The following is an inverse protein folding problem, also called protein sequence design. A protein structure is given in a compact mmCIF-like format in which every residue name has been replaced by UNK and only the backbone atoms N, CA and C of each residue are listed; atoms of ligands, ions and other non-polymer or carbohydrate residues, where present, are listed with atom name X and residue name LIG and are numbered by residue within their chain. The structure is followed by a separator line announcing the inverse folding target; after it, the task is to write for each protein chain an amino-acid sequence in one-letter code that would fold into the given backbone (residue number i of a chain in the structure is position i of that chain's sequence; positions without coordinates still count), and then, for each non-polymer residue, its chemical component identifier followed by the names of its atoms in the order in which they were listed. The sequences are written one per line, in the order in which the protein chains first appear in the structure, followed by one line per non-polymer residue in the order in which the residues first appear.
data_IF_894951675765
#
_entry.id   IF_894951675765
#
_cell.length_a   1.000
_cell.length_b   1.000
_cell.length_c   1.000
_cell.angle_alpha   90.00
_cell.angle_beta   90.00
_cell.angle_gamma   90.00
#
_symmetry.space_group_name_H-M   'P 1'
#
loop_
_entity.id
_entity.type
_entity.pdbx_description
1 polymer ?
#
# COMPACT_ATOMS: atom_id res chain seq x y z
N UNK A 1 -26.65 -0.01 36.66
CA UNK A 1 -25.45 -0.57 37.08
C UNK A 1 -25.50 -2.04 36.95
N UNK A 2 -24.38 -2.50 35.69
CA UNK A 2 -23.34 -3.25 35.72
C UNK A 2 -22.48 -3.22 34.96
N UNK A 3 -21.55 -2.75 34.55
CA UNK A 3 -20.72 -2.62 33.19
C UNK A 3 -20.22 -4.24 32.66
N UNK A 4 -20.82 -4.99 31.65
CA UNK A 4 -20.08 -6.08 31.21
C UNK A 4 -18.85 -5.46 30.72
N UNK A 5 -17.67 -5.71 31.37
CA UNK A 5 -16.60 -5.36 30.87
C UNK A 5 -16.24 -5.97 29.49
N UNK A 6 -16.59 -5.90 28.00
CA UNK A 6 -16.04 -6.63 27.36
C UNK A 6 -14.10 -6.02 27.38
N UNK A 7 -13.47 -7.49 27.79
CA UNK A 7 -11.90 -7.63 28.68
C UNK A 7 -11.91 -7.98 26.59
N UNK A 8 -10.93 -7.19 25.98
CA UNK A 8 -9.96 -7.25 24.58
C UNK A 8 -9.67 -8.86 24.89
N UNK A 9 -9.72 -9.40 23.81
CA UNK A 9 -8.57 -10.75 24.05
C UNK A 9 -7.42 -10.59 23.64
N UNK A 10 -5.96 -10.81 24.53
CA UNK A 10 -4.55 -10.87 24.34
C UNK A 10 -4.78 -10.62 22.34
N UNK A 11 -3.55 -10.15 22.15
CA UNK A 11 -3.51 -9.77 20.54
C UNK A 11 -2.47 -10.69 20.21
N UNK A 12 -2.30 -12.04 20.54
CA UNK A 12 -1.43 -13.14 20.59
C UNK A 12 -1.60 -13.96 19.51
N UNK A 13 -3.33 -14.71 19.38
CA UNK A 13 -3.79 -15.44 18.89
C UNK A 13 -4.65 -15.20 17.49
N UNK A 14 -4.06 -14.20 16.95
CA UNK A 14 -4.44 -13.97 15.44
C UNK A 14 -3.41 -13.35 14.63
N UNK A 15 -2.26 -13.88 14.67
CA UNK A 15 -0.93 -13.24 13.75
C UNK A 15 -1.12 -14.60 12.58
N UNK A 16 -1.31 -13.64 11.40
CA UNK A 16 -1.38 -14.50 10.34
C UNK A 16 -0.49 -15.03 10.01
N UNK A 17 0.00 -16.19 9.23
CA UNK A 17 0.79 -16.45 8.51
C UNK A 17 2.00 -15.40 8.21
N UNK A 18 3.08 -15.08 8.98
CA UNK A 18 4.50 -14.40 8.60
C UNK A 18 4.53 -14.26 6.90
N UNK A 19 4.47 -13.22 6.31
CA UNK A 19 4.80 -13.19 4.63
C UNK A 19 6.46 -13.27 4.73
N UNK A 20 7.20 -13.55 6.27
CA UNK A 20 8.34 -13.75 5.82
C UNK A 20 9.15 -15.86 5.54
N UNK A 21 8.25 -16.15 4.79
CA UNK A 21 7.92 -17.39 3.82
C UNK A 21 7.90 -17.29 2.37
N UNK A 22 7.08 -15.92 1.97
CA UNK A 22 7.40 -15.64 0.68
C UNK A 22 8.53 -14.50 0.03
N UNK A 23 9.56 -14.37 0.93
CA UNK A 23 11.25 -13.88 0.69
C UNK A 23 11.71 -15.20 -0.37
N UNK A 24 11.17 -15.10 -1.59
CA UNK A 24 11.83 -15.16 -2.90
C UNK A 24 11.80 -14.70 -3.67
N UNK A 25 12.49 -14.13 -4.39
CA UNK A 25 12.55 -14.00 -5.99
C UNK A 25 12.06 -15.43 -6.15
N UNK A 26 11.40 -16.26 -5.81
CA UNK A 26 11.45 -17.77 -6.59
C UNK A 26 10.32 -17.52 -7.71
N UNK A 27 11.05 -18.12 -8.83
CA UNK A 27 10.62 -18.71 -10.09
C UNK A 27 9.48 -18.87 -10.57
N UNK A 28 8.46 -18.61 -9.92
CA UNK A 28 7.24 -18.06 -10.29
C UNK A 28 7.04 -16.53 -10.39
N UNK A 29 7.31 -16.03 -11.53
CA UNK A 29 7.15 -14.53 -12.27
C UNK A 29 5.94 -14.49 -12.57
N UNK A 30 5.20 -14.33 -11.49
CA UNK A 30 4.16 -12.92 -11.91
C UNK A 30 4.55 -12.05 -11.55
N UNK A 31 4.76 -10.84 -12.92
CA UNK A 31 5.07 -9.74 -12.61
C UNK A 31 4.57 -8.67 -11.40
N UNK A 32 5.07 -8.86 -10.59
CA UNK A 32 4.78 -7.13 -9.48
C UNK A 32 3.92 -6.48 -9.84
N UNK A 33 2.97 -6.36 -9.43
CA UNK A 33 1.81 -5.56 -9.90
C UNK A 33 2.15 -3.80 -9.55
N UNK A 34 2.76 -2.82 -10.29
CA UNK A 34 2.16 -1.41 -9.79
C UNK A 34 0.94 -0.95 -9.98
N UNK A 35 0.23 -0.56 -9.15
CA UNK A 35 -1.05 -0.21 -9.78
C UNK A 35 -0.78 1.49 -9.14
N UNK A 36 -0.73 2.63 -10.14
CA UNK A 36 -1.32 3.85 -9.99
C UNK A 36 -2.45 4.00 -10.33
N UNK A 37 -3.54 4.83 -9.65
CA UNK A 37 -4.52 5.78 -10.25
C UNK A 37 -4.29 6.86 -10.82
N UNK A 38 -5.30 6.98 -12.51
CA UNK A 38 -4.86 8.25 -12.81
C UNK A 38 -5.61 9.27 -12.52
N UNK A 39 -4.85 10.77 -12.58
CA UNK A 39 -3.65 11.01 -12.85
C UNK A 39 -2.72 10.83 -11.84
N UNK A 40 -1.43 9.87 -11.90
CA UNK A 40 -0.29 10.37 -11.10
C UNK A 40 -0.13 11.63 -11.58
N UNK A 41 0.69 11.96 -10.98
CA UNK A 41 1.88 12.86 -10.95
C UNK A 41 2.72 12.31 -12.22
N UNK A 42 2.99 12.87 -13.64
CA UNK A 42 3.95 12.10 -14.44
C UNK A 42 5.35 11.85 -14.11
N UNK A 43 5.90 12.16 -12.72
CA UNK A 43 7.19 11.55 -12.05
C UNK A 43 6.40 10.19 -11.49
N UNK A 44 5.51 10.16 -10.79
CA UNK A 44 5.30 9.09 -9.88
C UNK A 44 5.71 7.97 -9.97
N UNK A 45 5.13 7.34 -11.24
CA UNK A 45 5.05 6.21 -12.74
C UNK A 45 6.91 5.63 -12.47
N UNK A 46 7.30 7.48 -13.07
CA UNK A 46 9.06 6.74 -12.87
C UNK A 46 9.67 7.04 -11.54
N UNK A 47 9.52 7.60 -10.51
CA UNK A 47 10.21 7.53 -9.33
C UNK A 47 10.80 5.65 -8.88
N UNK A 48 9.70 4.97 -9.16
CA UNK A 48 10.04 3.53 -8.76
C UNK A 48 10.85 2.88 -9.35
N UNK A 49 12.25 2.25 -8.97
CA UNK A 49 13.14 1.82 -9.56
C UNK A 49 12.66 0.51 -10.89
N UNK A 50 11.61 0.21 -10.32
CA UNK A 50 10.58 -0.98 -11.25
C UNK A 50 10.32 -0.53 -12.62
N UNK A 51 10.07 0.97 -12.74
CA UNK A 51 9.37 1.53 -13.91
C UNK A 51 10.51 1.88 -15.10
N UNK A 52 11.72 1.41 -14.63
CA UNK A 52 12.89 2.42 -15.21
C UNK A 52 13.12 1.78 -16.84
N UNK A 53 13.31 2.10 -17.93
CA UNK A 53 13.66 1.90 -18.89
C UNK A 53 14.51 0.37 -18.87
N UNK A 54 14.27 -0.29 -19.77
CA UNK A 54 15.12 -1.75 -20.34
C UNK A 54 16.55 -1.71 -19.89
N UNK A 55 16.68 -0.89 -20.06
CA UNK A 55 18.85 -1.00 -20.07
C UNK A 55 19.36 -0.87 -18.11
N UNK A 56 18.48 -0.41 -17.43
CA UNK A 56 18.81 -0.78 -16.37
C UNK A 56 18.34 -1.82 -15.51
N UNK A 57 17.57 -2.78 -16.13
CA UNK A 57 16.89 -4.34 -15.54
C UNK A 57 17.99 -5.25 -15.03
N UNK A 58 19.17 -5.25 -15.48
CA UNK A 58 19.90 -6.07 -15.15
C UNK A 58 20.49 -6.70 -13.61
N UNK A 59 20.42 -5.49 -12.61
CA UNK A 59 20.77 -5.28 -11.27
C UNK A 59 19.50 -5.94 -10.62
N UNK A 60 17.79 -5.36 -10.89
CA UNK A 60 16.85 -5.62 -10.15
C UNK A 60 15.84 -6.37 -10.70
N UNK A 61 15.75 -7.27 -11.84
CA UNK A 61 14.92 -8.09 -12.45
C UNK A 61 14.17 -7.90 -13.25
N UNK A 62 13.00 -8.37 -13.50
CA UNK A 62 11.84 -7.97 -14.35
C UNK A 62 11.09 -6.99 -13.80
N UNK A 63 10.72 -5.81 -14.90
CA UNK A 63 9.97 -4.42 -14.64
C UNK A 63 8.25 -5.17 -14.49
N UNK A 64 8.20 -4.04 -13.47
CA UNK A 64 6.30 -4.00 -12.41
C UNK A 64 5.37 -4.22 -13.84
N UNK A 65 4.83 -5.31 -14.19
CA UNK A 65 3.54 -4.41 -14.71
C UNK A 65 2.02 -3.51 -14.26
N UNK A 66 2.18 -2.53 -14.85
CA UNK A 66 1.02 -1.32 -14.66
C UNK A 66 0.27 -2.12 -14.69
N UNK A 67 -0.87 -2.19 -13.57
CA UNK A 67 -2.29 -2.53 -13.67
C UNK A 67 -2.86 -1.22 -13.34
N UNK A 68 -4.23 -0.73 -14.30
CA UNK A 68 -5.29 0.25 -13.07
C UNK A 68 -6.55 -0.84 -13.47
N UNK A 69 -7.39 -0.60 -12.47
CA UNK A 69 -8.88 -1.23 -12.52
C UNK A 69 -9.84 0.14 -12.50
N UNK A 70 -9.42 0.90 -11.72
CA UNK A 70 -10.24 2.35 -11.25
C UNK A 70 -11.47 2.30 -9.94
N UNK A 71 -11.31 0.41 -9.50
CA UNK A 71 -12.17 0.45 -8.19
C UNK A 71 -10.75 0.05 -6.89
N UNK A 72 -10.96 1.00 -5.66
CA UNK A 72 -9.99 0.43 -4.87
C UNK A 72 -10.20 -0.80 -4.25
N UNK A 73 -11.65 -1.37 -3.97
CA UNK A 73 -11.45 -2.57 -3.90
C UNK A 73 -11.23 -3.49 -4.45
N UNK A 74 -11.50 -3.63 -5.56
CA UNK A 74 -10.75 -4.36 -6.88
C UNK A 74 -9.35 -4.54 -6.96
N UNK A 75 -8.41 -3.51 -6.66
CA UNK A 75 -7.50 -3.09 -6.63
C UNK A 75 -6.28 -3.78 -5.52
N UNK A 76 -7.12 -3.67 -4.42
CA UNK A 76 -6.31 -3.77 -3.30
C UNK A 76 -6.77 -5.41 -2.81
N UNK A 77 -7.53 -6.02 -3.18
CA UNK A 77 -7.94 -7.38 -3.48
C UNK A 77 -6.48 -8.26 -4.39
N UNK A 78 -6.42 -7.71 -5.70
CA UNK A 78 -5.25 -8.27 -6.27
C UNK A 78 -3.89 -8.04 -5.68
N UNK A 79 -3.69 -6.88 -5.15
CA UNK A 79 -2.73 -6.67 -4.32
C UNK A 79 -2.45 -7.53 -3.05
N UNK A 80 -3.56 -7.88 -2.41
CA UNK A 80 -3.33 -9.08 -1.54
C UNK A 80 -2.91 -10.21 -1.54
N UNK A 81 -3.69 -10.67 -3.01
CA UNK A 81 -3.98 -12.00 -3.40
C UNK A 81 -2.73 -12.77 -4.61
N UNK A 82 -1.63 -11.45 -5.07
CA UNK A 82 -0.78 -11.54 -6.30
C UNK A 82 0.81 -10.42 -5.63
N UNK A 83 0.83 -9.74 -4.19
CA UNK A 83 1.26 -9.18 -4.12
C UNK A 83 1.40 -7.98 -4.57
N UNK A 84 2.85 -6.90 -4.45
CA UNK A 84 2.76 -5.48 -5.36
C UNK A 84 2.40 -4.43 -4.34
N UNK A 85 2.00 -3.44 -5.36
CA UNK A 85 1.73 -1.94 -4.51
C UNK A 85 1.04 -1.49 -5.08
N UNK A 86 -0.12 -0.91 -4.36
CA UNK A 86 -1.03 0.15 -4.50
C UNK A 86 -0.95 1.37 -4.37
N UNK A 87 -1.31 2.66 -4.92
CA UNK A 87 -1.02 3.87 -4.68
C UNK A 87 -1.88 4.67 -4.98
N UNK A 88 -2.13 5.59 -4.27
CA UNK A 88 -3.01 6.78 -4.88
C UNK A 88 -2.52 8.11 -3.63
N UNK A 89 -1.21 8.53 -4.59
CA UNK A 89 -0.60 9.72 -3.70
C UNK A 89 -1.70 11.28 -3.83
N UNK A 90 -0.92 12.15 -3.18
CA UNK A 90 -1.84 13.75 -3.26
C UNK A 90 -1.07 13.95 -4.95
N UNK A 91 -2.02 14.79 -5.12
CA UNK A 91 -1.79 15.46 -6.70
C UNK A 91 -2.06 16.65 -6.72
N UNK A 92 -1.48 17.56 -7.49
CA UNK A 92 -1.68 19.16 -7.59
C UNK A 92 -2.87 19.25 -7.23
N UNK A 93 -4.33 18.49 -7.79
CA UNK A 93 -5.46 18.92 -7.80
C UNK A 93 -6.52 18.17 -6.58
N UNK A 94 -5.79 17.52 -5.67
CA UNK A 94 -5.79 17.04 -4.71
C UNK A 94 -4.71 16.75 -3.63
N UNK A 95 -4.02 17.95 -3.07
CA UNK A 95 -3.07 17.72 -2.32
C UNK A 95 -3.04 17.05 -1.02
N UNK A 96 -4.32 16.84 -0.78
CA UNK A 96 -4.73 15.96 0.75
C UNK A 96 -5.01 14.23 -0.08
N UNK A 97 -4.96 14.11 -1.41
CA UNK A 97 -5.29 12.71 -1.56
C UNK A 97 -6.78 12.80 -1.92
N UNK A 98 -7.53 11.66 -2.75
CA UNK A 98 -8.57 11.42 -2.71
C UNK A 98 -9.66 10.58 -2.76
N UNK A 99 -9.42 9.71 -1.84
CA UNK A 99 -9.64 8.82 -1.11
C UNK A 99 -9.39 9.06 0.62
N UNK A 100 -11.00 8.68 1.00
CA UNK A 100 -11.38 9.19 2.44
C UNK A 100 -10.93 8.55 3.29
N UNK A 101 -10.09 9.31 4.40
CA UNK A 101 -9.40 8.31 5.81
C UNK A 101 -10.35 7.07 6.11
N UNK A 102 -11.64 7.86 6.97
CA UNK A 102 -11.95 6.98 7.93
C UNK A 102 -13.00 5.27 7.53
N UNK A 103 -13.68 5.49 6.10
CA UNK A 103 -14.30 4.28 5.68
C UNK A 103 -13.74 3.71 4.03
N UNK A 104 -12.92 4.30 4.01
CA UNK A 104 -11.48 3.68 2.75
C UNK A 104 -10.14 3.19 2.85
N UNK A 105 -9.44 4.66 3.46
CA UNK A 105 -8.23 3.83 3.92
C UNK A 105 -7.94 2.97 5.18
N UNK A 106 -8.19 3.52 6.18
CA UNK A 106 -8.60 2.50 7.36
C UNK A 106 -8.89 1.41 7.34
N UNK A 107 -9.89 0.42 6.30
CA UNK A 107 -10.43 -0.55 6.43
C UNK A 107 -9.13 -1.41 5.76
N UNK A 108 -8.89 -0.82 4.47
CA UNK A 108 -7.97 -1.20 3.44
C UNK A 108 -6.42 -1.33 4.34
N UNK A 109 -6.35 -0.27 5.00
CA UNK A 109 -4.97 -0.14 5.59
C UNK A 109 -5.17 -1.37 6.82
N UNK A 110 -6.00 -1.47 7.58
CA UNK A 110 -6.22 -2.62 8.60
C UNK A 110 -6.14 -4.05 7.97
N UNK A 111 -6.41 -4.68 7.13
CA UNK A 111 -6.71 -5.42 6.20
C UNK A 111 -5.00 -5.76 5.94
N UNK A 112 -4.69 -4.95 4.96
CA UNK A 112 -3.31 -5.18 4.42
C UNK A 112 -2.17 -5.72 5.85
N UNK A 113 -2.31 -4.46 6.33
CA UNK A 113 -1.69 -4.73 8.17
C UNK A 113 -2.02 -6.50 8.55
N UNK A 114 -3.25 -6.67 8.54
CA UNK A 114 -3.32 -8.19 9.51
C UNK A 114 -3.26 -9.10 7.75
N UNK A 115 -2.74 -8.81 7.02
CA UNK A 115 -1.71 -9.61 5.67
C UNK A 115 -0.50 -9.57 5.97
N UNK A 116 -0.09 -8.75 6.79
CA UNK A 116 1.38 -9.09 7.35
C UNK A 116 1.87 -7.44 6.17
N UNK A 117 1.50 -7.13 5.53
CA UNK A 117 1.73 -5.89 4.82
C UNK A 117 2.27 -4.99 5.29
N UNK A 118 2.07 -3.61 4.42
CA UNK A 118 2.37 -2.51 4.99
C UNK A 118 1.59 -1.17 4.35
N UNK A 119 0.97 -0.42 5.35
CA UNK A 119 0.06 0.44 4.52
C UNK A 119 0.34 1.60 5.48
N UNK A 120 0.77 3.17 4.11
CA UNK A 120 1.74 4.71 4.60
C UNK A 120 0.58 5.43 3.91
N UNK A 121 0.63 6.56 4.55
CA UNK A 121 0.28 7.73 3.47
C UNK A 121 1.25 8.88 3.47
N UNK A 122 2.81 8.63 2.87
CA UNK A 122 3.82 8.61 2.90
C UNK A 122 4.76 9.21 3.58
N UNK A 123 3.69 9.74 5.14
CA UNK A 123 4.67 10.25 5.84
C UNK A 123 4.73 9.09 7.50
N UNK A 124 3.42 8.71 7.70
CA UNK A 124 3.31 7.96 8.81
C UNK A 124 2.09 6.86 8.67
N UNK A 125 2.16 5.84 9.59
CA UNK A 125 1.21 4.57 9.42
C UNK A 125 -0.79 5.41 9.09
N UNK A 126 -0.79 4.37 8.43
CA UNK A 126 -2.35 5.18 7.82
C UNK A 126 -3.25 4.59 9.41
N UNK A 127 -2.91 3.61 10.00
CA UNK A 127 -3.95 3.15 11.12
C UNK A 127 -3.40 3.91 12.53
N UNK A 128 -2.52 4.70 12.31
CA UNK A 128 -2.06 5.83 13.83
C UNK A 128 -2.25 7.52 13.24
N UNK A 129 -3.04 7.51 12.08
CA UNK A 129 -3.44 8.84 11.82
C UNK A 129 -4.60 8.93 12.81
N UNK A 130 -4.80 10.13 13.48
CA UNK A 130 -5.90 10.86 14.34
C UNK A 130 -6.85 11.19 13.22
N UNK A 131 -8.32 11.09 12.86
CA UNK A 131 -8.85 11.76 11.95
C UNK A 131 -9.78 13.31 12.67
N UNK A 132 -9.08 14.29 11.52
CA UNK A 132 -10.22 15.21 12.00
C UNK A 132 -11.10 15.68 11.71
N UNK A 133 -11.88 14.69 10.72
CA UNK A 133 -13.51 15.10 9.75
C UNK A 133 -14.10 14.19 9.46
N UNK A 134 -14.47 14.10 9.43
CA UNK A 134 -15.68 12.48 9.08
C UNK A 134 -15.12 11.95 7.76
N UNK A 135 -14.91 13.14 6.86
CA UNK A 135 -14.90 12.81 5.32
C UNK A 135 -13.10 13.49 4.82
N UNK A 136 -12.50 13.48 5.73
CA UNK A 136 -10.64 13.43 5.78
C UNK A 136 -10.34 12.65 4.85
N UNK A 137 -9.82 13.33 3.92
CA UNK A 137 -9.38 12.47 2.82
C UNK A 137 -7.30 12.81 3.01
N UNK A 138 -6.65 11.24 2.96
CA UNK A 138 -5.82 11.09 2.61
C UNK A 138 -5.05 10.35 1.36
N UNK A 139 -3.56 10.60 1.14
CA UNK A 139 -3.10 9.63 0.06
C UNK A 139 -2.51 8.33 0.63
N UNK A 140 -2.53 7.33 -0.28
CA UNK A 140 -2.73 5.91 0.70
C UNK A 140 -1.63 5.17 -0.20
N UNK A 141 -0.67 4.54 0.22
CA UNK A 141 0.26 3.47 -0.33
C UNK A 141 -0.02 2.10 0.93
N UNK A 142 -0.05 1.05 -0.17
CA UNK A 142 -0.83 -0.11 0.62
C UNK A 142 0.08 -1.41 -0.04
N UNK A 143 0.53 -2.53 0.70
CA UNK A 143 1.17 -3.75 -0.46
C UNK A 143 2.15 -4.50 0.26
N UNK A 144 2.34 -4.79 -0.40
CA UNK A 144 4.13 -5.81 0.12
C UNK A 144 4.77 -4.82 1.18
N UNK A 145 5.47 -4.89 2.07
CA UNK A 145 6.30 -4.55 2.94
C UNK A 145 7.60 -3.88 2.22
N UNK A 146 8.38 -4.83 1.37
CA UNK A 146 9.17 -4.52 0.91
C UNK A 146 9.35 -3.34 -0.12
N UNK A 147 8.03 -3.55 -1.26
CA UNK A 147 7.89 -2.71 -2.45
C UNK A 147 7.06 -0.84 -1.30
N UNK A 148 6.60 -0.81 -0.47
CA UNK A 148 6.01 0.11 0.10
C UNK A 148 7.29 1.06 1.13
N UNK A 149 8.13 0.19 1.52
CA UNK A 149 9.54 0.42 2.02
C UNK A 149 10.22 1.44 1.47
N UNK A 150 10.34 0.63 0.29
CA UNK A 150 11.36 1.72 -0.71
C UNK A 150 10.59 3.25 -1.02
N UNK A 151 9.23 2.54 -1.85
CA UNK A 151 8.69 4.17 -2.17
C UNK A 151 8.43 5.37 -1.00
N UNK A 152 8.53 4.54 0.36
CA UNK A 152 8.40 5.60 1.39
C UNK A 152 10.04 6.03 1.42
N UNK A 153 11.13 5.16 1.24
CA UNK A 153 12.43 5.87 1.46
C UNK A 153 12.44 6.57 0.06
N UNK A 154 12.05 6.52 -0.94
CA UNK A 154 12.37 7.72 -2.49
C UNK A 154 11.32 8.96 -1.88
N UNK A 155 9.92 8.91 -1.28
CA UNK A 155 9.72 9.87 -1.04
C UNK A 155 10.65 10.80 -0.04
N UNK A 156 10.94 9.72 0.85
CA UNK A 156 11.69 11.03 2.36
C UNK A 156 13.03 11.37 1.49
N UNK A 157 13.47 10.93 0.10
CA UNK A 157 14.88 11.49 -0.05
C UNK A 157 14.27 12.06 -1.27
N UNK A 158 13.37 12.71 -1.86
CA UNK A 158 12.59 14.49 -2.87
C UNK A 158 12.39 14.93 -1.97
#
# INVERSE_FOLDING_TARGET
ASRHFMVRPPAALLSPPPWSGRSTRSSVATPLVLQCCNPAPENLIDILPATRKKEEASQFGKPYAARYVGSMVADVHRTLKYGGIFMYPATKDSPQGKLRLLYEGIPMAYLTEQAGGLASDGTQRVLDVVPTKIHQRCPIFLGSKDDVSELLQLIASS
#
